data_IF_052675180305
#
_entry.id   IF_052675180305
#
_cell.length_a   1.000
_cell.length_b   1.000
_cell.length_c   1.000
_cell.angle_alpha   90.00
_cell.angle_beta   90.00
_cell.angle_gamma   90.00
#
_symmetry.space_group_name_H-M   'P 1'
#
loop_
_entity.id
_entity.type
_entity.pdbx_description
1 polymer ?
#
# COMPACT_ATOMS: atom_id res chain seq x y z
N UNK A 1 12.45 -39.32 19.67
CA UNK A 1 12.66 -38.51 18.42
C UNK A 1 11.59 -36.83 19.43
N UNK A 2 12.57 -36.07 20.31
CA UNK A 2 11.92 -35.09 20.84
C UNK A 2 11.14 -34.11 19.56
N UNK A 3 9.39 -34.20 19.56
CA UNK A 3 9.16 -32.84 19.02
C UNK A 3 9.52 -31.90 19.45
N UNK A 4 10.31 -30.85 18.65
CA UNK A 4 10.25 -29.63 19.05
C UNK A 4 9.53 -28.82 18.81
N UNK A 5 9.02 -28.70 20.30
CA UNK A 5 7.78 -27.69 20.81
C UNK A 5 8.21 -26.18 20.28
N UNK A 6 7.54 -25.19 18.58
CA UNK A 6 8.00 -24.18 17.97
C UNK A 6 6.91 -23.42 19.08
N UNK A 7 7.67 -22.43 19.67
CA UNK A 7 6.96 -21.60 20.07
C UNK A 7 6.50 -20.43 19.75
N UNK A 8 4.76 -20.01 20.19
CA UNK A 8 4.13 -19.58 19.65
C UNK A 8 4.53 -17.68 18.98
N UNK A 9 5.63 -17.48 19.25
CA UNK A 9 6.17 -16.68 19.09
C UNK A 9 6.60 -16.86 18.26
N UNK A 10 7.32 -17.83 17.83
CA UNK A 10 8.54 -18.37 16.75
C UNK A 10 7.52 -18.21 15.41
N UNK A 11 6.41 -18.85 15.32
CA UNK A 11 5.75 -18.81 14.59
C UNK A 11 5.48 -18.01 13.93
N UNK A 12 5.02 -16.96 14.82
CA UNK A 12 4.36 -15.35 14.71
C UNK A 12 5.57 -14.80 13.82
N UNK A 13 6.76 -14.33 14.40
CA UNK A 13 8.22 -14.18 13.55
C UNK A 13 8.54 -14.75 12.60
N UNK A 14 8.31 -15.87 12.44
CA UNK A 14 8.56 -16.24 10.76
C UNK A 14 7.73 -16.13 10.24
N UNK A 15 6.37 -16.13 10.51
CA UNK A 15 5.36 -15.47 9.47
C UNK A 15 5.60 -13.89 9.15
N UNK A 16 5.59 -13.17 9.59
CA UNK A 16 6.14 -11.39 9.60
C UNK A 16 7.20 -11.55 8.93
N UNK A 17 8.10 -12.43 9.00
CA UNK A 17 9.06 -12.44 8.03
C UNK A 17 9.12 -12.79 6.72
N UNK A 18 8.24 -13.79 6.27
CA UNK A 18 7.89 -13.66 5.43
C UNK A 18 7.02 -13.35 4.33
N UNK A 19 6.40 -12.58 5.37
CA UNK A 19 5.06 -11.34 4.48
C UNK A 19 6.20 -10.41 4.16
N UNK A 20 7.54 -9.84 5.08
CA UNK A 20 8.12 -8.91 4.67
C UNK A 20 9.00 -8.95 3.91
N UNK A 21 9.42 -9.90 3.32
CA UNK A 21 10.39 -10.41 2.84
C UNK A 21 9.70 -10.52 0.96
N UNK A 22 8.23 -11.06 0.90
CA UNK A 22 6.93 -10.80 -0.23
C UNK A 22 6.72 -9.26 -0.45
N UNK A 23 6.65 -8.65 0.35
CA UNK A 23 6.21 -7.26 0.17
C UNK A 23 7.12 -6.51 -0.29
N UNK A 24 8.71 -6.84 0.58
CA UNK A 24 9.66 -5.44 -0.04
C UNK A 24 10.46 -6.17 -1.05
N UNK A 25 9.85 -7.62 -1.75
CA UNK A 25 10.65 -7.92 -3.10
C UNK A 25 9.76 -7.09 -4.22
N UNK A 26 8.84 -6.70 -4.00
CA UNK A 26 7.89 -6.01 -4.86
C UNK A 26 8.18 -4.78 -5.28
N UNK A 27 8.38 -4.43 -6.83
CA UNK A 27 8.25 -3.08 -7.35
C UNK A 27 6.98 -2.01 -7.04
N UNK A 28 6.30 -2.31 -6.99
CA UNK A 28 4.94 -1.78 -6.57
C UNK A 28 5.03 -1.24 -5.06
N UNK A 29 4.23 0.18 -5.11
CA UNK A 29 4.67 0.74 -4.34
C UNK A 29 3.19 0.17 -3.17
N UNK A 30 3.44 -0.30 -1.99
CA UNK A 30 2.04 -1.32 -1.33
C UNK A 30 2.14 -0.07 0.09
N UNK A 31 1.08 0.40 0.60
CA UNK A 31 0.81 1.32 1.65
C UNK A 31 -0.38 0.44 2.12
N UNK A 32 -0.07 0.60 3.53
CA UNK A 32 -1.80 -0.24 4.74
C UNK A 32 -2.24 1.24 5.21
N UNK A 33 -3.10 1.46 4.96
CA UNK A 33 -4.11 2.10 6.13
C UNK A 33 -4.75 1.85 6.70
N UNK A 34 -5.49 2.40 7.75
CA UNK A 34 -6.38 2.60 9.13
C UNK A 34 -7.51 3.23 8.14
N UNK A 35 -8.98 3.08 9.13
CA UNK A 35 -9.94 4.50 8.12
C UNK A 35 -9.90 5.58 8.13
N UNK A 36 -9.08 5.96 9.28
CA UNK A 36 -8.80 7.41 9.30
C UNK A 36 -7.78 7.71 8.14
N UNK A 37 -7.43 7.26 7.37
CA UNK A 37 -6.05 7.20 5.98
C UNK A 37 -4.49 7.45 7.23
N UNK A 38 -4.66 6.95 8.17
CA UNK A 38 -3.46 6.79 8.67
C UNK A 38 -2.57 5.73 8.07
N UNK A 39 -1.29 6.21 7.80
CA UNK A 39 -0.28 5.14 7.49
C UNK A 39 0.23 4.01 8.24
N UNK A 40 -0.43 2.65 8.18
CA UNK A 40 0.19 1.82 9.30
C UNK A 40 1.42 0.85 9.29
N UNK A 41 1.32 0.61 7.37
CA UNK A 41 2.24 -0.08 7.27
C UNK A 41 2.96 0.57 5.88
N UNK A 42 4.19 0.23 5.21
CA UNK A 42 4.54 0.61 3.76
C UNK A 42 5.23 -0.19 3.11
N UNK A 43 5.73 -0.98 2.28
CA UNK A 43 6.50 -2.00 1.87
C UNK A 43 8.32 -1.15 1.20
N UNK A 44 9.13 -1.61 1.29
CA UNK A 44 10.26 -1.25 1.05
C UNK A 44 10.35 -0.33 -0.30
N UNK A 45 9.40 -0.58 -1.30
CA UNK A 45 9.53 -0.03 -2.29
C UNK A 45 8.90 1.50 -2.49
N UNK A 46 7.79 1.66 -1.45
CA UNK A 46 7.07 2.90 -1.06
C UNK A 46 8.14 3.76 -0.44
N UNK A 47 9.01 3.36 0.22
CA UNK A 47 9.70 3.98 1.46
C UNK A 47 10.60 4.78 0.93
N UNK A 48 11.36 3.81 -0.13
CA UNK A 48 12.06 4.38 -0.74
C UNK A 48 12.16 5.56 -1.90
N UNK A 49 10.79 5.39 -2.90
CA UNK A 49 9.76 6.28 -3.71
C UNK A 49 9.36 7.54 -2.65
N UNK A 50 9.05 7.83 -1.24
CA UNK A 50 9.09 8.67 -0.99
C UNK A 50 9.67 9.44 0.08
N UNK A 51 11.15 8.50 0.20
CA UNK A 51 12.43 8.79 0.88
C UNK A 51 11.83 8.63 1.90
N UNK A 52 10.84 7.93 2.93
CA UNK A 52 10.25 7.78 4.29
C UNK A 52 11.42 7.50 5.27
N UNK A 53 11.72 8.03 6.20
CA UNK A 53 12.47 7.64 7.25
C UNK A 53 12.14 6.64 7.91
N UNK A 54 12.44 5.91 9.18
CA UNK A 54 12.18 5.26 9.97
C UNK A 54 11.30 5.98 11.39
N UNK A 55 10.12 5.58 11.49
CA UNK A 55 9.28 6.47 12.33
C UNK A 55 8.81 7.68 12.05
N UNK A 56 8.92 8.22 10.23
CA UNK A 56 8.05 9.61 9.98
C UNK A 56 6.53 8.87 9.43
N UNK A 57 6.04 7.57 9.73
CA UNK A 57 4.90 6.70 9.25
C UNK A 57 3.85 6.96 10.31
N UNK A 58 4.57 7.08 11.79
CA UNK A 58 3.81 6.75 13.00
C UNK A 58 2.55 7.69 12.75
N UNK A 59 1.73 6.82 12.19
CA UNK A 59 0.05 6.68 12.15
C UNK A 59 -0.08 8.40 11.99
N UNK A 60 0.68 8.60 11.05
CA UNK A 60 0.26 10.53 9.91
C UNK A 60 -0.46 10.05 9.42
N UNK A 61 -1.52 10.75 8.48
CA UNK A 61 -2.30 10.64 7.38
C UNK A 61 -1.16 10.58 6.30
N UNK A 62 -1.65 9.85 5.36
CA UNK A 62 -1.04 9.28 4.14
C UNK A 62 -0.86 11.00 3.32
N UNK A 63 -1.72 11.74 3.47
CA UNK A 63 -2.02 12.60 2.91
C UNK A 63 -0.84 14.04 3.34
N UNK A 64 -0.74 13.55 4.41
CA UNK A 64 0.30 14.54 5.19
C UNK A 64 2.26 14.26 4.81
N UNK A 65 1.73 12.39 5.30
CA UNK A 65 3.73 12.18 4.89
C UNK A 65 3.89 11.51 3.78
N UNK A 66 2.98 12.03 2.75
CA UNK A 66 3.69 11.62 1.34
C UNK A 66 3.50 12.86 0.34
N UNK A 67 2.44 13.68 0.60
CA UNK A 67 2.06 14.56 -0.40
C UNK A 67 2.39 15.90 0.13
N UNK A 68 2.61 15.67 1.72
CA UNK A 68 2.89 17.31 2.53
C UNK A 68 1.44 17.63 2.43
N UNK A 69 0.63 17.47 2.09
CA UNK A 69 -0.84 18.07 2.28
C UNK A 69 -1.51 18.16 3.28
N UNK A 70 -2.53 18.64 3.92
CA UNK A 70 -3.19 18.84 5.30
C UNK A 70 -4.48 18.04 5.30
N UNK A 71 -4.74 17.63 3.93
CA UNK A 71 -6.44 16.82 3.22
C UNK A 71 -6.06 15.74 2.51
N UNK A 72 -7.42 15.08 2.45
CA UNK A 72 -7.07 13.83 1.13
C UNK A 72 -6.88 14.25 -0.20
N UNK A 73 -6.65 13.49 -0.80
CA UNK A 73 -6.24 14.01 -2.31
C UNK A 73 -7.62 14.29 -3.26
N UNK A 74 -7.72 15.22 -4.11
CA UNK A 74 -8.92 15.48 -4.44
C UNK A 74 -9.73 14.60 -5.39
N UNK A 75 -8.77 13.80 -5.68
CA UNK A 75 -9.02 12.02 -5.99
C UNK A 75 -8.52 11.11 -5.31
N UNK A 76 -8.76 10.59 -4.58
CA UNK A 76 -8.67 9.93 -3.20
C UNK A 76 -9.21 8.01 -3.71
N UNK A 77 -8.44 7.45 -4.03
CA UNK A 77 -9.33 6.28 -4.09
C UNK A 77 -9.35 5.09 -2.90
N UNK A 78 -8.70 5.33 -1.91
CA UNK A 78 -8.71 5.05 -0.52
C UNK A 78 -10.29 5.50 0.36
N UNK A 79 -10.10 6.76 -0.24
CA UNK A 79 -11.28 7.60 0.33
C UNK A 79 -12.91 6.88 -0.12
N UNK A 80 -12.92 6.49 -1.58
CA UNK A 80 -13.62 5.77 -2.36
C UNK A 80 -14.00 4.29 -2.01
N UNK A 81 -13.38 3.98 -1.50
CA UNK A 81 -12.90 2.31 -1.15
C UNK A 81 -13.53 2.22 0.39
N UNK A 82 -13.28 3.18 1.84
CA UNK A 82 -13.92 3.70 2.66
C UNK A 82 -15.26 3.48 2.86
N UNK A 83 -15.57 4.32 1.87
CA UNK A 83 -17.26 5.11 1.62
C UNK A 83 -18.00 3.52 1.07
N UNK A 84 -17.41 2.69 -0.11
CA UNK A 84 -18.36 2.35 -0.63
C UNK A 84 -17.72 0.54 -0.21
N UNK A 85 -17.32 0.31 0.73
CA UNK A 85 -16.52 -0.82 0.88
C UNK A 85 -15.95 -1.97 -0.04
N UNK A 86 -15.78 -1.21 -1.26
CA UNK A 86 -15.43 -1.94 -2.45
C UNK A 86 -14.30 -1.48 -3.21
N UNK A 87 -13.37 -2.53 -3.61
CA UNK A 87 -12.27 -2.28 -4.56
C UNK A 87 -12.31 -0.90 -5.45
N UNK A 88 -11.18 -0.06 -5.58
CA UNK A 88 -11.41 1.18 -6.72
C UNK A 88 -9.65 1.48 -7.15
N UNK A 89 -9.82 1.59 -8.45
CA UNK A 89 -8.71 1.62 -9.54
C UNK A 89 -9.38 3.11 -10.09
N UNK A 90 -8.03 3.94 -10.08
CA UNK A 90 -7.69 4.95 -10.81
C UNK A 90 -6.19 4.72 -11.99
N UNK A 91 -6.39 4.78 -13.15
CA UNK A 91 -5.42 4.52 -14.18
C UNK A 91 -5.18 5.86 -14.75
N UNK A 92 -4.10 5.80 -15.38
CA UNK A 92 -3.70 6.91 -16.23
C UNK A 92 -3.56 8.38 -15.50
N UNK A 93 -2.93 8.15 -14.50
CA UNK A 93 -2.64 9.06 -13.49
C UNK A 93 -1.14 9.88 -13.94
N UNK A 94 -1.17 10.22 -14.33
CA UNK A 94 0.09 11.18 -14.80
C UNK A 94 0.71 12.09 -13.83
N UNK A 95 1.77 11.70 -13.12
CA UNK A 95 2.53 12.58 -12.16
C UNK A 95 3.99 12.23 -12.05
N UNK A 96 4.79 13.02 -11.80
CA UNK A 96 6.05 12.93 -11.65
C UNK A 96 7.21 11.90 -12.80
N UNK A 97 6.44 12.70 -14.12
CA UNK A 97 6.67 12.06 -15.61
C UNK A 97 6.61 10.48 -16.15
N UNK A 98 5.57 10.21 -15.08
CA UNK A 98 5.30 8.87 -14.65
C UNK A 98 3.92 8.44 -15.02
N UNK A 99 3.47 7.28 -15.85
CA UNK A 99 2.24 7.20 -15.84
C UNK A 99 1.80 5.96 -14.46
N UNK A 100 0.75 6.08 -13.64
CA UNK A 100 0.53 5.18 -12.69
C UNK A 100 -0.84 4.59 -12.61
N UNK A 101 -1.06 3.36 -12.41
CA UNK A 101 -2.03 3.11 -11.96
C UNK A 101 -2.32 2.83 -10.64
N UNK A 102 -3.56 3.58 -9.67
CA UNK A 102 -3.59 2.62 -8.56
C UNK A 102 -4.94 2.55 -8.03
N UNK A 103 -4.78 1.35 -7.22
CA UNK A 103 -5.47 0.14 -6.88
C UNK A 103 -5.73 0.27 -5.76
N UNK A 104 -6.96 0.47 -4.68
CA UNK A 104 -7.71 -0.04 -3.38
C UNK A 104 -8.13 -1.18 -3.04
N UNK A 105 -8.10 -1.38 -2.05
CA UNK A 105 -8.79 -2.23 -1.50
C UNK A 105 -9.20 -2.27 -0.10
N UNK A 106 -10.16 -2.66 0.57
CA UNK A 106 -10.57 -3.11 1.75
C UNK A 106 -10.23 -3.82 2.28
N UNK A 107 -9.53 -3.78 3.53
CA UNK A 107 -9.67 -4.87 4.78
C UNK A 107 -10.18 -5.03 5.92
N UNK A 108 -10.89 -5.99 5.84
CA UNK A 108 -12.09 -6.20 6.71
C UNK A 108 -11.48 -7.84 7.48
N UNK A 109 -11.97 -7.42 8.84
CA UNK A 109 -11.79 -8.37 10.64
C UNK A 109 -12.71 -9.83 10.04
N UNK A 110 -12.73 -10.86 10.86
CA UNK A 110 -13.29 -12.36 10.79
C UNK A 110 -14.59 -11.62 11.00
N UNK A 111 -14.83 -10.51 10.82
CA UNK A 111 -16.67 -10.40 11.40
C UNK A 111 -16.69 -9.90 10.36
N UNK A 112 -16.26 -9.43 9.17
CA UNK A 112 -16.50 -8.76 7.65
C UNK A 112 -16.40 -6.79 8.14
N UNK A 113 -16.38 -6.34 9.46
CA UNK A 113 -16.08 -4.85 9.70
C UNK A 113 -14.66 -4.22 9.17
N UNK A 114 -14.79 -3.40 8.17
CA UNK A 114 -13.66 -2.54 7.42
C UNK A 114 -13.24 -1.88 8.41
N UNK A 115 -11.91 -2.22 8.24
CA UNK A 115 -10.83 -1.99 9.41
C UNK A 115 -9.78 -1.09 8.75
N UNK A 116 -9.54 -1.36 7.70
CA UNK A 116 -8.31 -0.48 6.57
C UNK A 116 -8.64 -0.35 5.31
N UNK A 117 -7.28 -0.34 4.67
CA UNK A 117 -7.48 -0.07 3.29
C UNK A 117 -5.90 -0.70 2.89
N UNK A 118 -5.76 -1.66 1.88
CA UNK A 118 -4.75 -1.53 1.20
C UNK A 118 -4.58 -0.84 -0.30
N UNK A 119 -3.28 -0.07 -0.67
CA UNK A 119 -3.16 0.60 -1.26
C UNK A 119 -2.23 0.39 -2.22
N UNK A 120 -2.16 -0.20 -3.59
CA UNK A 120 -1.10 -0.52 -4.49
C UNK A 120 -1.01 0.24 -5.49
N UNK A 121 -0.13 0.95 -5.78
CA UNK A 121 0.51 1.68 -7.13
C UNK A 121 1.64 1.27 -7.61
N UNK A 122 1.57 1.16 -9.09
CA UNK A 122 1.89 0.53 -10.13
C UNK A 122 2.29 1.48 -11.20
N UNK A 123 3.89 1.60 -11.59
CA UNK A 123 4.37 2.29 -12.33
C UNK A 123 4.00 1.56 -14.14
N UNK A 124 2.61 2.52 -14.66
CA UNK A 124 3.06 1.70 -15.88
C UNK A 124 3.53 2.39 -17.30
N UNK A 125 4.40 2.93 -16.94
CA UNK A 125 5.06 4.30 -18.28
C UNK A 125 5.50 3.17 -19.22
N UNK A 126 6.92 2.09 -18.55
CA UNK A 126 6.80 1.63 -20.14
C UNK A 126 6.09 0.67 -20.60
N UNK A 127 5.25 0.44 -20.08
CA UNK A 127 4.11 -0.58 -20.93
C UNK A 127 3.48 0.24 -21.48
N UNK A 128 2.70 1.82 -21.27
CA UNK A 128 2.25 2.99 -21.77
C UNK A 128 3.20 2.82 -23.42
N UNK A 129 4.71 3.42 -23.35
CA UNK A 129 5.50 3.63 -24.59
C UNK A 129 5.28 2.85 -25.27
N UNK A 130 5.19 1.47 -25.31
CA UNK A 130 5.03 0.16 -25.50
C UNK A 130 3.93 0.03 -26.35
N UNK A 131 2.60 0.37 -25.88
CA UNK A 131 1.63 0.16 -26.63
C UNK A 131 1.05 1.49 -27.36
N UNK A 132 2.09 2.44 -27.46
CA UNK A 132 1.93 3.74 -28.67
C UNK A 132 3.04 3.28 -29.30
N UNK A 133 4.06 2.61 -29.30
CA UNK A 133 4.88 2.33 -30.39
C UNK A 133 4.50 1.28 -31.13
N UNK A 134 3.38 0.84 -30.71
CA UNK A 134 3.12 -0.16 -31.72
C UNK A 134 1.50 0.25 -32.42
N UNK A 135 1.15 1.29 -32.29
CA UNK A 135 0.05 2.25 -32.82
C UNK A 135 0.70 3.04 -34.28
#
# INVERSE_FOLDING_TARGET
MQKKRIQPLEVLRKSEQEQAVILDSMTELVLYLDTDLRVIWANKAMRVAFNLKPGQLNRRHCYEALHHRSGACRVCPAQRTLKTGEPQEVVDLSSYEKNWVLRSYPVRDEKGILTGIVEIVTDITERRRAEESKA
#
